data_IF_547467745778
#
_entry.id   IF_547467745778
#
_cell.length_a   1.000
_cell.length_b   1.000
_cell.length_c   1.000
_cell.angle_alpha   90.00
_cell.angle_beta   90.00
_cell.angle_gamma   90.00
#
_symmetry.space_group_name_H-M   'P 1'
#
loop_
_entity.id
_entity.type
_entity.pdbx_description
1 polymer ?
#
# COMPACT_ATOMS: atom_id res chain seq x y z
N UNK A 1 -42.83 -11.00 20.94
CA UNK A 1 -42.06 -11.86 21.18
C UNK A 1 -40.88 -11.43 21.35
N UNK A 2 -39.75 -12.65 22.46
CA UNK A 2 -38.36 -12.32 22.54
C UNK A 2 -37.49 -13.51 22.15
N UNK A 3 -37.03 -12.82 20.85
CA UNK A 3 -36.01 -13.71 19.92
C UNK A 3 -34.58 -13.29 19.98
N UNK A 4 -33.98 -12.73 21.22
CA UNK A 4 -33.00 -11.94 21.43
C UNK A 4 -31.53 -13.50 21.85
N UNK A 5 -32.31 -14.25 22.43
CA UNK A 5 -31.22 -15.52 22.44
C UNK A 5 -30.85 -16.44 20.88
N UNK A 6 -31.68 -16.60 20.03
CA UNK A 6 -31.95 -17.24 19.00
C UNK A 6 -30.66 -15.87 17.97
N UNK A 7 -30.75 -14.66 18.27
CA UNK A 7 -30.21 -13.46 17.72
C UNK A 7 -28.84 -13.52 18.00
N UNK A 8 -28.51 -14.36 18.83
CA UNK A 8 -27.10 -14.23 20.17
C UNK A 8 -26.33 -15.44 19.77
N UNK A 9 -27.41 -16.66 19.48
CA UNK A 9 -26.82 -17.74 19.08
C UNK A 9 -26.54 -17.87 17.44
N UNK A 10 -26.84 -16.81 16.61
CA UNK A 10 -27.13 -17.02 15.43
C UNK A 10 -25.75 -16.45 14.91
N UNK A 11 -25.59 -14.71 15.84
CA UNK A 11 -24.44 -14.60 15.43
C UNK A 11 -22.97 -14.74 16.00
N UNK A 12 -23.35 -16.00 17.07
CA UNK A 12 -22.06 -16.73 17.42
C UNK A 12 -21.87 -17.65 16.48
N UNK A 13 -22.66 -18.34 16.31
CA UNK A 13 -22.75 -19.35 14.74
C UNK A 13 -22.04 -18.76 13.45
N UNK A 14 -22.10 -17.65 13.51
CA UNK A 14 -21.92 -16.90 11.91
C UNK A 14 -20.69 -16.23 12.39
N UNK A 15 -20.03 -15.59 13.53
CA UNK A 15 -19.15 -14.76 13.80
C UNK A 15 -19.50 -13.68 13.35
N UNK A 16 -20.51 -13.30 13.80
CA UNK A 16 -20.91 -11.78 13.45
C UNK A 16 -21.50 -11.02 14.30
N UNK A 17 -21.70 -9.74 14.56
CA UNK A 17 -22.81 -8.61 15.38
C UNK A 17 -24.33 -9.52 15.44
N UNK A 18 -24.97 -9.54 16.60
CA UNK A 18 -26.43 -9.53 16.69
C UNK A 18 -27.02 -8.51 15.58
N UNK A 19 -26.49 -6.99 15.28
CA UNK A 19 -27.11 -6.30 14.47
C UNK A 19 -26.96 -6.68 12.83
N UNK A 20 -26.29 -8.15 12.58
CA UNK A 20 -25.78 -8.30 11.31
C UNK A 20 -27.28 -9.32 11.11
N UNK A 21 -27.69 -9.97 12.31
CA UNK A 21 -28.67 -11.41 11.63
C UNK A 21 -30.14 -10.62 11.58
N UNK A 22 -30.85 -11.08 10.61
CA UNK A 22 -31.87 -10.55 10.11
C UNK A 22 -32.72 -11.87 9.87
N UNK A 23 -34.22 -11.94 10.27
CA UNK A 23 -34.74 -13.11 10.54
C UNK A 23 -35.73 -13.16 9.21
N UNK A 24 -36.94 -13.98 9.11
CA UNK A 24 -37.63 -13.62 8.25
C UNK A 24 -38.84 -13.85 8.50
N UNK A 25 -39.56 -12.53 8.67
CA UNK A 25 -41.03 -12.25 9.50
C UNK A 25 -41.76 -13.74 9.03
N UNK A 26 -42.24 -14.56 8.43
CA UNK A 26 -43.13 -15.28 7.64
C UNK A 26 -42.60 -16.53 8.78
N UNK A 27 -41.63 -16.75 8.92
CA UNK A 27 -40.85 -18.16 9.42
C UNK A 27 -40.54 -17.73 11.28
N UNK A 28 -40.90 -16.64 11.99
CA UNK A 28 -41.02 -16.69 12.96
C UNK A 28 -41.02 -17.60 14.30
N UNK A 29 -42.13 -18.09 14.31
CA UNK A 29 -42.46 -19.42 15.01
C UNK A 29 -41.47 -20.34 14.88
N UNK A 30 -40.79 -21.15 13.75
CA UNK A 30 -39.88 -21.43 13.63
C UNK A 30 -38.74 -21.33 13.80
N UNK A 31 -38.15 -20.04 14.10
CA UNK A 31 -36.67 -19.80 14.30
C UNK A 31 -37.17 -19.60 16.18
N UNK A 32 -38.55 -19.57 17.30
CA UNK A 32 -38.53 -19.61 18.12
C UNK A 32 -38.37 -20.98 18.98
N UNK A 33 -38.91 -21.79 18.06
CA UNK A 33 -38.68 -23.16 18.79
C UNK A 33 -37.16 -23.86 18.65
N UNK A 34 -36.47 -23.57 17.82
CA UNK A 34 -34.63 -23.34 17.55
C UNK A 34 -34.08 -22.99 19.00
N UNK A 35 -34.00 -23.89 19.79
CA UNK A 35 -33.17 -23.90 20.85
C UNK A 35 -31.38 -23.94 20.73
N UNK A 36 -31.06 -24.63 19.70
CA UNK A 36 -29.90 -25.34 19.99
C UNK A 36 -29.35 -24.70 18.66
N UNK A 37 -27.85 -24.71 18.30
CA UNK A 37 -26.93 -24.00 17.75
C UNK A 37 -26.75 -25.07 16.53
N UNK A 38 -27.25 -26.40 16.28
CA UNK A 38 -27.62 -27.24 15.11
C UNK A 38 -28.77 -26.98 14.63
N UNK A 39 -29.83 -26.20 15.20
CA UNK A 39 -31.41 -25.86 14.94
C UNK A 39 -31.16 -24.50 14.04
N UNK A 40 -30.18 -23.57 14.50
CA UNK A 40 -29.86 -22.84 13.88
C UNK A 40 -29.03 -22.61 12.77
N UNK A 41 -28.36 -23.92 12.62
CA UNK A 41 -27.36 -24.19 11.18
C UNK A 41 -28.61 -24.82 10.23
N UNK A 42 -29.73 -25.68 10.56
CA UNK A 42 -30.60 -25.81 9.34
C UNK A 42 -31.69 -24.31 8.91
N UNK A 43 -32.27 -23.59 9.95
CA UNK A 43 -32.63 -22.72 9.41
C UNK A 43 -31.86 -22.05 8.87
N UNK A 44 -30.38 -21.59 8.83
CA UNK A 44 -29.30 -21.08 8.38
C UNK A 44 -29.34 -21.70 7.10
N UNK A 45 -29.19 -22.69 6.74
CA UNK A 45 -28.98 -22.95 5.28
C UNK A 45 -30.22 -23.41 4.69
N UNK A 46 -31.69 -23.14 4.90
CA UNK A 46 -33.38 -22.88 4.48
C UNK A 46 -33.01 -21.36 4.42
N UNK A 47 -32.21 -20.45 4.96
CA UNK A 47 -32.34 -19.39 4.65
C UNK A 47 -33.70 -18.74 5.26
N UNK A 48 -34.25 -18.99 6.29
CA UNK A 48 -35.00 -18.29 7.59
C UNK A 48 -34.30 -17.16 8.29
N UNK A 49 -32.92 -17.20 8.73
CA UNK A 49 -31.81 -16.62 9.12
C UNK A 49 -31.18 -16.12 8.52
N UNK A 50 -30.65 -15.17 8.07
CA UNK A 50 -29.77 -14.26 6.84
C UNK A 50 -28.58 -13.38 7.35
N UNK A 51 -27.26 -12.89 7.38
CA UNK A 51 -26.56 -12.34 7.25
C UNK A 51 -26.69 -11.29 6.34
N UNK A 52 -26.73 -9.73 7.16
CA UNK A 52 -26.68 -8.54 6.33
C UNK A 52 -24.90 -8.53 5.69
N UNK A 53 -24.69 -7.89 4.62
CA UNK A 53 -23.49 -7.92 4.07
C UNK A 53 -22.48 -6.66 4.74
N UNK A 54 -21.64 -6.82 5.04
CA UNK A 54 -20.93 -5.45 5.19
C UNK A 54 -21.13 -4.05 4.36
N UNK A 55 -21.72 -2.98 4.99
CA UNK A 55 -21.61 -1.71 4.31
C UNK A 55 -19.81 -1.09 4.18
N UNK A 56 -19.64 -1.06 2.92
CA UNK A 56 -18.12 -0.71 2.76
C UNK A 56 -18.27 0.40 1.94
N UNK A 57 -17.27 1.38 2.34
CA UNK A 57 -16.98 2.94 1.85
C UNK A 57 -16.32 2.58 0.57
N UNK A 58 -17.20 3.09 -0.27
CA UNK A 58 -16.24 3.49 -1.91
C UNK A 58 -15.01 4.15 -1.76
N UNK A 59 -14.28 3.50 -2.47
CA UNK A 59 -12.78 4.08 -2.74
C UNK A 59 -12.72 5.41 -4.24
N UNK A 60 -13.76 5.33 -5.41
CA UNK A 60 -13.52 5.69 -6.25
C UNK A 60 -13.71 7.16 -6.66
N UNK A 61 -13.95 8.03 -5.20
CA UNK A 61 -13.10 9.42 -5.36
C UNK A 61 -11.63 9.24 -5.22
N UNK A 62 -11.61 8.96 -4.18
CA UNK A 62 -9.73 8.65 -3.64
C UNK A 62 -9.18 8.14 -5.39
N UNK A 63 -9.32 6.91 -5.55
CA UNK A 63 -8.56 6.60 -6.71
C UNK A 63 -8.13 7.36 -8.13
N UNK A 64 -9.71 8.23 -8.20
CA UNK A 64 -9.43 9.44 -9.32
C UNK A 64 -8.17 10.27 -9.04
N UNK A 65 -8.70 10.99 -7.75
CA UNK A 65 -7.81 12.19 -7.23
C UNK A 65 -6.17 11.24 -6.73
N UNK A 66 -6.08 9.98 -7.10
CA UNK A 66 -4.49 9.68 -6.84
C UNK A 66 -4.23 9.53 -8.74
N UNK A 67 -4.91 9.12 -9.13
CA UNK A 67 -4.72 8.83 -10.74
C UNK A 67 -4.47 10.26 -11.00
N UNK A 68 -4.94 11.36 -10.40
CA UNK A 68 -4.95 13.07 -11.34
C UNK A 68 -3.37 13.43 -10.32
N UNK A 69 -3.12 12.78 -8.99
CA UNK A 69 -1.80 13.13 -8.31
C UNK A 69 -0.66 12.50 -9.00
N UNK A 70 -1.08 11.27 -9.61
CA UNK A 70 0.44 10.45 -10.17
C UNK A 70 0.52 11.34 -11.61
N UNK A 71 -0.16 11.52 -12.43
CA UNK A 71 0.20 12.66 -13.35
C UNK A 71 0.60 13.92 -13.19
N UNK A 72 0.86 14.58 -11.80
CA UNK A 72 1.36 15.94 -11.45
C UNK A 72 0.73 16.64 -11.18
N UNK A 73 -0.88 16.54 -11.34
CA UNK A 73 -1.82 17.51 -11.03
C UNK A 73 -2.16 17.74 -9.72
N UNK A 74 -2.57 18.53 -9.70
CA UNK A 74 -3.14 18.72 -7.83
C UNK A 74 -2.28 18.71 -6.67
N UNK A 75 -0.94 19.43 -7.67
CA UNK A 75 0.72 19.24 -6.33
C UNK A 75 0.91 20.74 -6.92
N UNK A 76 -0.16 21.43 -6.70
CA UNK A 76 0.52 23.12 -6.43
C UNK A 76 0.85 23.74 -5.57
N UNK A 77 1.64 25.41 -5.07
CA UNK A 77 1.91 25.61 -3.92
C UNK A 77 0.99 25.61 -2.85
N UNK A 78 -0.54 25.98 -3.31
CA UNK A 78 -1.20 26.22 -2.07
C UNK A 78 -2.57 24.93 -1.57
N UNK A 79 -1.86 23.55 -1.98
CA UNK A 79 -2.30 22.54 -2.08
C UNK A 79 -1.32 21.88 -0.73
N UNK A 80 -0.16 22.16 -0.73
CA UNK A 80 0.91 21.78 0.63
C UNK A 80 0.48 22.66 1.57
N UNK A 81 0.13 22.21 2.64
CA UNK A 81 0.30 22.88 3.99
C UNK A 81 1.68 22.97 4.54
N UNK A 82 2.51 22.02 4.51
CA UNK A 82 3.16 21.43 5.31
C UNK A 82 4.90 22.23 4.87
N UNK A 83 5.99 22.10 5.75
CA UNK A 83 7.42 22.34 4.62
C UNK A 83 7.76 21.59 3.79
N UNK A 84 8.30 22.54 2.98
CA UNK A 84 9.30 21.66 2.08
C UNK A 84 9.93 20.02 2.89
N UNK A 85 10.76 20.52 3.92
CA UNK A 85 11.84 19.37 4.87
C UNK A 85 10.44 17.91 5.06
N UNK A 86 9.38 18.52 5.55
CA UNK A 86 8.54 17.52 6.00
C UNK A 86 7.93 16.74 5.20
N UNK A 87 7.99 16.84 3.78
CA UNK A 87 7.31 15.75 3.04
C UNK A 87 8.50 14.91 2.32
N UNK A 88 10.01 15.55 2.16
CA UNK A 88 11.23 14.43 2.33
C UNK A 88 12.04 15.23 3.16
N UNK A 89 12.91 14.42 3.80
CA UNK A 89 13.72 14.75 4.40
C UNK A 89 15.27 15.26 3.93
N UNK A 90 15.72 15.99 4.11
CA UNK A 90 17.55 16.36 3.74
C UNK A 90 18.16 15.12 3.26
N UNK A 91 18.02 14.23 4.50
CA UNK A 91 18.83 13.43 5.09
C UNK A 91 18.29 12.00 3.99
N UNK A 92 17.03 11.92 3.54
CA UNK A 92 16.30 11.16 2.69
C UNK A 92 16.77 11.53 1.37
N UNK A 93 16.52 12.93 1.46
CA UNK A 93 17.17 13.01 -0.74
C UNK A 93 18.42 12.70 -0.61
N UNK A 94 19.32 12.52 0.17
CA UNK A 94 20.81 12.85 0.11
C UNK A 94 20.89 11.21 0.02
N UNK A 95 20.45 10.33 0.75
CA UNK A 95 20.88 9.41 1.20
C UNK A 95 19.98 7.92 -0.78
N UNK A 96 19.12 8.76 -1.09
CA UNK A 96 18.55 8.06 -2.33
C UNK A 96 19.33 8.43 -3.39
N UNK A 97 20.04 9.82 -3.28
CA UNK A 97 20.94 10.46 -4.59
C UNK A 97 22.02 9.39 -4.35
N UNK A 98 22.71 9.14 -2.88
CA UNK A 98 23.77 8.38 -3.23
C UNK A 98 23.80 7.09 -3.39
N UNK A 99 22.56 6.44 -3.06
CA UNK A 99 22.70 5.24 -3.21
C UNK A 99 22.81 4.74 -4.44
N UNK A 100 21.79 5.33 -5.09
CA UNK A 100 21.30 5.13 -6.73
C UNK A 100 22.70 5.40 -7.35
N UNK A 101 23.74 6.66 -7.43
CA UNK A 101 25.01 6.70 -8.10
C UNK A 101 26.08 5.70 -7.55
N UNK A 102 26.01 5.25 -6.14
CA UNK A 102 26.75 4.03 -5.51
C UNK A 102 26.37 2.19 -6.53
N UNK A 103 25.26 2.52 -6.43
CA UNK A 103 24.32 1.44 -7.15
C UNK A 103 24.92 1.12 -8.76
N UNK A 104 24.53 2.10 -9.08
CA UNK A 104 25.26 2.47 -10.47
C UNK A 104 26.58 2.34 -11.04
N UNK A 105 27.84 2.80 -10.23
CA UNK A 105 29.07 2.45 -9.75
C UNK A 105 29.87 1.05 -9.97
N UNK A 106 28.60 -0.01 -8.55
CA UNK A 106 28.66 -0.84 -9.10
C UNK A 106 28.50 -2.22 -10.55
N UNK A 107 27.42 -1.80 -10.87
CA UNK A 107 26.95 -2.41 -11.88
C UNK A 107 27.70 -1.87 -12.89
N UNK A 108 28.48 -0.57 -13.24
CA UNK A 108 29.79 -0.58 -13.82
C UNK A 108 31.05 -1.43 -13.97
N UNK A 109 31.39 -1.31 -12.71
CA UNK A 109 32.11 -2.29 -12.27
C UNK A 109 32.02 -3.65 -12.10
N UNK A 110 30.77 -4.21 -11.99
CA UNK A 110 30.21 -5.74 -12.56
C UNK A 110 30.36 -6.13 -13.98
N UNK A 111 30.20 -4.83 -15.04
CA UNK A 111 30.30 -4.91 -16.00
C UNK A 111 31.47 -4.97 -17.00
N UNK A 112 32.80 -4.64 -15.63
CA UNK A 112 34.22 -4.41 -16.32
C UNK A 112 34.42 -3.36 -17.59
N UNK A 113 33.49 -2.39 -17.42
CA UNK A 113 33.59 -1.16 -18.02
C UNK A 113 34.39 0.08 -17.70
N UNK A 114 34.55 0.36 -16.02
CA UNK A 114 35.39 0.83 -15.74
C UNK A 114 36.93 0.08 -14.89
N UNK A 115 38.01 0.24 -14.64
CA UNK A 115 38.35 -0.38 -14.05
C UNK A 115 38.38 -0.08 -12.05
N UNK A 116 39.12 -0.87 -11.04
CA UNK A 116 39.24 -0.74 -9.86
C UNK A 116 39.51 0.15 -9.37
N UNK A 117 40.41 1.40 -10.72
CA UNK A 117 40.87 2.20 -9.93
C UNK A 117 40.15 3.73 -9.87
N UNK A 118 39.83 3.82 -11.16
CA UNK A 118 38.29 4.48 -11.54
C UNK A 118 37.09 4.66 -10.79
N UNK A 119 36.80 3.37 -10.40
CA UNK A 119 35.32 3.22 -9.64
C UNK A 119 35.73 3.46 -8.44
N UNK A 120 37.27 3.53 -7.44
CA UNK A 120 37.42 3.96 -6.43
C UNK A 120 37.22 5.65 -6.05
N UNK A 121 38.28 6.11 -7.04
CA UNK A 121 37.78 7.66 -7.44
C UNK A 121 36.65 8.06 -7.67
N UNK A 122 35.91 7.52 -8.42
CA UNK A 122 34.48 7.85 -8.90
C UNK A 122 33.58 7.89 -7.66
N UNK A 123 33.53 6.61 -6.61
CA UNK A 123 33.19 6.48 -5.22
C UNK A 123 33.22 7.53 -4.33
N UNK A 124 34.56 8.20 -4.43
CA UNK A 124 35.06 9.23 -3.31
C UNK A 124 34.14 10.68 -3.91
N UNK A 125 34.55 10.91 -5.32
CA UNK A 125 33.69 12.15 -5.43
C UNK A 125 32.47 12.10 -5.73
N UNK A 126 31.83 10.70 -5.41
CA UNK A 126 30.24 10.95 -5.32
C UNK A 126 29.86 11.07 -4.25
N UNK A 127 31.10 10.26 -3.06
CA UNK A 127 31.04 10.96 -1.54
C UNK A 127 30.92 12.50 -1.34
N UNK A 128 31.82 12.94 -2.23
CA UNK A 128 32.22 14.35 -2.24
C UNK A 128 30.72 15.44 -2.51
N UNK A 129 29.67 14.76 -3.25
CA UNK A 129 28.50 15.03 -3.79
C UNK A 129 29.07 15.89 -5.04
N UNK A 130 30.27 15.73 -5.93
CA UNK A 130 30.51 16.08 -7.32
C UNK A 130 29.08 16.23 -8.22
N UNK A 131 28.51 14.78 -8.01
CA UNK A 131 27.37 14.26 -8.81
C UNK A 131 26.11 14.51 -8.87
N UNK A 132 25.48 15.08 -9.81
CA UNK A 132 23.92 15.50 -9.56
C UNK A 132 23.41 14.53 -9.50
N UNK A 133 23.35 13.59 -11.04
CA UNK A 133 22.42 12.15 -10.94
C UNK A 133 23.37 10.88 -11.59
N UNK A 134 22.68 10.04 -11.98
CA UNK A 134 22.97 8.97 -12.35
C UNK A 134 24.10 9.37 -13.75
N UNK A 135 23.18 10.54 -14.61
CA UNK A 135 23.48 10.89 -15.78
C UNK A 135 25.01 11.66 -15.56
N UNK A 136 24.79 12.35 -14.90
CA UNK A 136 26.30 13.37 -14.25
C UNK A 136 27.15 12.50 -14.51
N UNK A 137 27.20 11.03 -13.88
CA UNK A 137 28.48 9.81 -13.98
C UNK A 137 28.38 9.86 -15.06
N UNK A 138 27.87 9.16 -16.27
CA UNK A 138 28.33 8.65 -17.50
C UNK A 138 28.67 10.12 -18.55
N UNK A 139 28.27 11.56 -17.98
CA UNK A 139 28.92 12.29 -19.21
C UNK A 139 30.56 12.31 -18.30
N UNK A 140 30.67 12.30 -16.87
CA UNK A 140 32.15 12.40 -16.52
C UNK A 140 32.75 11.95 -16.97
N UNK A 141 31.79 10.30 -16.97
CA UNK A 141 33.01 9.19 -17.41
C UNK A 141 33.73 9.29 -19.17
N UNK A 142 32.68 9.56 -20.25
CA UNK A 142 32.54 10.18 -21.05
C UNK A 142 33.68 10.97 -21.49
N UNK A 143 33.71 12.02 -21.20
CA UNK A 143 34.30 13.44 -21.06
C UNK A 143 35.85 12.97 -20.72
N UNK A 144 36.08 11.83 -19.93
CA UNK A 144 36.92 11.65 -19.69
C UNK A 144 37.82 10.17 -19.75
N UNK A 145 37.24 10.20 -21.03
CA UNK A 145 37.50 8.72 -21.81
C UNK A 145 37.88 7.36 -20.76
N UNK A 146 37.28 7.45 -19.56
CA UNK A 146 37.32 6.19 -18.49
C UNK A 146 36.99 5.37 -18.49
N UNK A 147 35.86 4.75 -19.87
CA UNK A 147 35.51 3.73 -20.10
C UNK A 147 36.33 2.85 -20.78
N UNK A 148 36.88 1.86 -20.64
CA UNK A 148 37.07 0.50 -20.61
C UNK A 148 36.23 -0.38 -21.64
N UNK A 149 36.80 -0.54 -23.10
CA UNK A 149 36.10 -0.78 -24.20
C UNK A 149 35.64 -2.49 -24.17
#
# INVERSE_FOLDING_TARGET
MQLSTQKRLAANVLKTSKKKIVFDPERLEDIKEAITKTDIRGLLSEKAIKKLSKKGVSKVRVREHQAQRRKGLRKGPSTKKGKKTSRISKKETWMKKIRTQREFLYELRAKEKISRETFSDLYLKAKGNLFRSKRHIKIYLDDHKLIIK
#
